data_IF_319186285383
#
_entry.id   IF_319186285383
#
_cell.length_a   1.000
_cell.length_b   1.000
_cell.length_c   1.000
_cell.angle_alpha   90.00
_cell.angle_beta   90.00
_cell.angle_gamma   90.00
#
_symmetry.space_group_name_H-M   'P 1'
#
loop_
_entity.id
_entity.type
_entity.pdbx_description
1 polymer ?
#
# COMPACT_ATOMS: atom_id res chain seq x y z
N UNK A 1 -20.18 -7.02 -32.46
CA UNK A 1 -19.14 -7.56 -30.94
C UNK A 1 -20.36 -6.90 -29.81
N UNK A 2 -20.42 -8.67 -29.60
CA UNK A 2 -21.65 -8.18 -27.96
C UNK A 2 -20.17 -7.98 -27.12
N UNK A 3 -20.99 -6.51 -26.64
CA UNK A 3 -19.88 -5.85 -25.57
C UNK A 3 -19.91 -6.44 -24.41
N UNK A 4 -20.07 -8.08 -24.03
CA UNK A 4 -20.62 -7.99 -22.53
C UNK A 4 -19.70 -7.65 -21.82
N UNK A 5 -19.71 -7.19 -20.40
CA UNK A 5 -18.84 -6.94 -19.02
C UNK A 5 -18.78 -7.93 -19.08
N UNK A 6 -17.02 -8.06 -18.32
CA UNK A 6 -16.06 -9.08 -17.69
C UNK A 6 -17.10 -9.41 -16.69
N UNK A 7 -17.09 -10.15 -15.69
CA UNK A 7 -17.57 -10.89 -14.80
C UNK A 7 -17.14 -11.54 -14.07
N UNK A 8 -16.02 -11.37 -13.28
CA UNK A 8 -14.92 -12.25 -12.49
C UNK A 8 -15.80 -13.36 -11.60
N UNK A 9 -15.48 -14.42 -11.81
CA UNK A 9 -15.66 -15.94 -11.00
C UNK A 9 -15.34 -15.17 -9.43
N UNK A 10 -16.38 -15.78 -8.45
CA UNK A 10 -16.04 -15.89 -6.93
C UNK A 10 -14.85 -16.76 -7.22
N UNK A 11 -13.65 -16.25 -6.24
CA UNK A 11 -12.46 -17.23 -5.91
C UNK A 11 -12.15 -16.86 -4.26
N UNK A 12 -11.27 -18.04 -3.36
CA UNK A 12 -11.39 -17.57 -2.36
C UNK A 12 -9.69 -17.56 -2.63
N UNK A 13 -8.59 -16.59 -1.88
CA UNK A 13 -7.70 -16.25 -2.39
C UNK A 13 -6.72 -16.02 -1.05
N UNK A 14 -6.24 -16.76 -0.92
CA UNK A 14 -5.23 -17.10 0.74
C UNK A 14 -3.53 -17.07 0.04
N UNK A 15 -3.52 -16.68 -0.71
CA UNK A 15 -2.06 -16.14 -1.33
C UNK A 15 -1.74 -15.12 -0.77
N UNK A 16 0.19 -14.92 -0.57
CA UNK A 16 0.34 -13.50 0.07
C UNK A 16 -0.29 -12.25 -1.00
N UNK A 17 -0.52 -12.53 -2.21
CA UNK A 17 -1.40 -11.48 -3.16
C UNK A 17 -0.98 -12.28 -4.26
N UNK A 18 -2.73 -11.77 -5.39
CA UNK A 18 -3.54 -11.08 -4.18
C UNK A 18 -4.06 -12.19 -3.49
N UNK A 19 -5.01 -11.12 -2.37
CA UNK A 19 -5.81 -11.99 -1.70
C UNK A 19 -7.22 -11.05 -1.35
N UNK A 20 -8.20 -12.08 -0.45
CA UNK A 20 -9.49 -11.54 -1.11
C UNK A 20 -9.65 -10.47 0.07
N UNK A 21 -10.69 -9.48 -0.95
CA UNK A 21 -10.88 -7.88 -0.06
C UNK A 21 -12.35 -7.85 0.57
N UNK A 22 -12.44 -7.58 1.54
CA UNK A 22 -13.61 -7.27 1.80
C UNK A 22 -14.10 -6.83 1.00
N UNK A 23 -16.02 -6.81 1.24
CA UNK A 23 -17.03 -6.05 0.56
C UNK A 23 -16.90 -4.66 0.70
N UNK A 24 -16.72 -4.52 2.42
CA UNK A 24 -16.92 -3.16 2.78
C UNK A 24 -15.85 -1.95 2.19
N UNK A 25 -14.37 -3.05 1.81
CA UNK A 25 -13.19 -1.90 1.19
C UNK A 25 -13.65 -2.02 0.03
N UNK A 26 -14.19 -3.01 -1.09
CA UNK A 26 -14.53 -2.76 -2.49
C UNK A 26 -15.63 -2.06 -2.69
N UNK A 27 -16.69 -1.76 -1.69
CA UNK A 27 -17.91 -1.24 -1.88
C UNK A 27 -17.17 1.07 -1.75
N UNK A 28 -15.78 0.91 -0.79
CA UNK A 28 -15.36 2.23 -0.44
C UNK A 28 -14.67 2.56 -1.81
N UNK A 29 -14.36 1.72 -2.50
CA UNK A 29 -13.31 1.73 -3.84
C UNK A 29 -13.89 2.58 -4.87
N UNK A 30 -15.36 2.04 -4.85
CA UNK A 30 -16.41 1.97 -6.05
C UNK A 30 -16.99 3.48 -5.26
N UNK A 31 -16.87 4.15 -4.71
CA UNK A 31 -17.40 5.34 -4.28
C UNK A 31 -16.67 6.74 -5.68
N UNK A 32 -17.48 7.67 -5.74
CA UNK A 32 -17.48 8.67 -6.64
C UNK A 32 -16.35 9.23 -6.62
N UNK A 33 -15.12 9.93 -7.42
CA UNK A 33 -13.92 10.73 -7.31
C UNK A 33 -14.07 11.86 -6.87
N UNK A 34 -13.33 12.87 -5.92
CA UNK A 34 -13.24 13.79 -5.45
C UNK A 34 -12.05 14.62 -6.03
N UNK A 35 -11.98 15.48 -5.80
CA UNK A 35 -10.99 16.55 -6.25
C UNK A 35 -9.78 16.27 -4.83
N UNK A 36 -8.27 16.61 -4.98
CA UNK A 36 -7.44 16.07 -4.62
C UNK A 36 -7.23 17.27 -3.64
N UNK A 37 -7.94 18.44 -3.73
CA UNK A 37 -7.62 19.99 -3.05
C UNK A 37 -9.46 20.12 -2.18
N UNK A 38 -10.01 19.04 -2.44
CA UNK A 38 -11.17 18.94 -1.80
C UNK A 38 -10.96 18.96 -0.45
N UNK A 39 -12.18 19.92 0.68
CA UNK A 39 -11.59 19.99 1.75
C UNK A 39 -12.14 18.02 2.24
N UNK A 40 -13.29 17.72 2.24
CA UNK A 40 -13.50 16.37 2.39
C UNK A 40 -12.12 15.29 1.87
N UNK A 41 -11.49 15.50 0.69
CA UNK A 41 -10.36 14.59 0.94
C UNK A 41 -9.02 14.55 1.53
N UNK A 42 -8.88 15.71 2.14
CA UNK A 42 -8.10 16.41 2.89
C UNK A 42 -7.92 15.87 4.24
N UNK A 43 -9.44 15.80 4.78
CA UNK A 43 -10.06 15.33 6.34
C UNK A 43 -9.95 13.86 5.74
N UNK A 44 -10.20 13.45 4.67
CA UNK A 44 -9.65 12.12 4.61
C UNK A 44 -8.24 11.17 5.22
N UNK A 45 -7.93 12.06 4.30
CA UNK A 45 -6.37 12.08 4.25
C UNK A 45 -5.86 12.28 5.90
N UNK A 46 -6.33 13.46 6.72
CA UNK A 46 -5.87 13.65 7.67
C UNK A 46 -6.26 12.49 8.77
N UNK A 47 -7.42 11.64 8.32
CA UNK A 47 -7.64 10.70 8.70
C UNK A 47 -7.04 9.78 8.62
N UNK A 48 -6.73 9.66 7.65
CA UNK A 48 -5.79 7.93 7.30
C UNK A 48 -4.76 8.25 7.91
N UNK A 49 -3.94 9.65 7.94
CA UNK A 49 -2.52 9.78 8.85
C UNK A 49 -2.88 9.65 10.35
N UNK A 50 -3.74 9.95 11.28
CA UNK A 50 -4.38 9.53 12.54
C UNK A 50 -4.22 7.56 12.72
N UNK A 51 -4.92 6.83 11.68
CA UNK A 51 -5.02 5.65 11.65
C UNK A 51 -3.79 4.67 11.53
N UNK A 52 -2.79 5.47 10.48
CA UNK A 52 -1.54 5.25 10.61
C UNK A 52 -0.65 4.99 11.52
N UNK A 53 -0.60 6.33 11.97
CA UNK A 53 0.35 6.68 13.58
C UNK A 53 -0.52 5.86 14.29
N UNK A 54 -1.40 5.93 14.52
CA UNK A 54 -2.11 4.56 15.62
C UNK A 54 -1.62 2.81 15.37
N UNK A 55 -1.76 2.47 14.34
CA UNK A 55 -1.55 0.94 13.86
C UNK A 55 0.14 0.96 14.17
N UNK A 56 1.06 1.81 13.70
CA UNK A 56 2.79 2.15 13.80
C UNK A 56 2.91 2.36 15.39
N UNK A 57 2.29 3.14 15.84
CA UNK A 57 2.42 3.41 17.26
C UNK A 57 3.54 4.32 17.15
N UNK A 58 3.47 5.35 16.46
CA UNK A 58 4.07 6.87 15.98
C UNK A 58 3.46 7.71 16.46
N UNK A 59 3.96 8.89 16.33
CA UNK A 59 4.05 10.68 16.81
C UNK A 59 4.23 11.29 15.86
N UNK A 60 5.23 10.39 14.64
CA UNK A 60 5.69 11.52 13.58
C UNK A 60 5.13 11.73 12.55
N UNK A 61 5.12 13.18 12.25
CA UNK A 61 4.47 13.92 11.43
C UNK A 61 4.69 13.27 10.12
N UNK A 62 5.44 12.98 9.63
CA UNK A 62 5.29 12.24 8.46
C UNK A 62 5.28 10.94 8.23
N UNK A 63 4.25 10.73 8.72
CA UNK A 63 3.34 9.62 8.41
C UNK A 63 2.19 9.55 7.22
N UNK A 64 1.98 9.00 6.07
CA UNK A 64 1.88 8.72 4.56
C UNK A 64 1.64 7.56 4.60
N UNK A 65 0.61 7.15 3.17
CA UNK A 65 0.66 6.09 2.45
C UNK A 65 1.26 6.89 1.30
N UNK A 66 2.15 5.63 0.45
CA UNK A 66 2.74 6.04 -0.66
C UNK A 66 1.80 5.11 -1.59
N UNK A 67 1.57 5.66 -2.77
CA UNK A 67 0.31 5.41 -3.71
C UNK A 67 1.23 4.10 -4.44
N UNK A 68 1.34 3.19 -4.21
CA UNK A 68 2.54 2.63 -5.42
C UNK A 68 2.33 0.68 -4.38
N UNK A 69 3.24 -0.12 -5.80
CA UNK A 69 3.24 -1.65 -4.80
C UNK A 69 4.07 -1.69 -3.78
N UNK A 70 3.78 -2.49 -3.05
CA UNK A 70 5.04 -3.03 -1.81
C UNK A 70 6.39 -3.12 -2.04
N UNK A 71 6.80 -2.92 -3.47
CA UNK A 71 8.24 -2.99 -3.93
C UNK A 71 8.98 -1.91 -3.61
N UNK A 72 7.96 -0.90 -3.93
CA UNK A 72 8.12 0.98 -4.13
C UNK A 72 8.05 1.08 -2.65
N UNK A 73 7.65 0.71 -1.53
CA UNK A 73 7.66 1.02 0.11
C UNK A 73 9.25 -0.13 0.26
N UNK A 74 9.83 -0.59 -0.24
CA UNK A 74 10.44 -1.68 -0.03
C UNK A 74 11.83 -0.38 -0.32
N UNK A 75 12.02 -0.43 -1.50
CA UNK A 75 12.70 0.83 -2.21
C UNK A 75 12.85 2.19 -1.56
N UNK A 76 11.57 2.88 -0.62
CA UNK A 76 11.36 4.03 -0.09
C UNK A 76 12.09 3.46 1.07
N UNK A 77 12.32 2.63 2.11
CA UNK A 77 12.93 2.22 3.04
C UNK A 77 14.65 2.61 2.84
N UNK A 78 14.98 1.65 1.86
CA UNK A 78 16.11 1.62 1.37
C UNK A 78 17.15 3.15 0.95
N UNK A 79 16.31 3.51 0.48
CA UNK A 79 16.81 4.80 0.01
C UNK A 79 16.48 5.94 1.15
N UNK A 80 15.83 5.75 2.43
CA UNK A 80 15.61 6.66 3.33
C UNK A 80 16.60 5.95 4.11
N UNK A 81 16.69 5.04 4.63
CA UNK A 81 17.53 4.46 5.91
C UNK A 81 18.97 4.55 5.62
N UNK A 82 19.33 3.89 4.43
CA UNK A 82 20.70 3.38 3.97
C UNK A 82 21.87 4.27 3.27
N UNK A 83 22.45 4.82 4.12
CA UNK A 83 23.70 5.55 3.51
C UNK A 83 25.30 4.87 3.03
N UNK A 84 25.58 5.43 1.83
CA UNK A 84 26.84 4.57 1.36
C UNK A 84 27.61 4.74 2.44
N UNK A 85 28.37 3.04 2.12
CA UNK A 85 29.02 2.88 3.08
C UNK A 85 28.51 2.30 4.16
N UNK A 86 27.51 2.03 4.60
CA UNK A 86 26.22 1.24 5.92
C UNK A 86 26.33 -0.49 5.59
N UNK A 87 26.27 -1.01 6.59
CA UNK A 87 26.66 -2.51 6.38
C UNK A 87 25.14 -3.04 6.60
N UNK A 88 24.29 -3.71 5.88
CA UNK A 88 23.10 -3.76 6.05
C UNK A 88 22.99 -5.88 6.08
N UNK A 89 22.17 -6.70 6.35
CA UNK A 89 22.00 -7.55 6.91
C UNK A 89 20.46 -7.90 6.45
N UNK A 90 21.21 -9.05 4.75
CA UNK A 90 19.52 -8.99 4.06
C UNK A 90 19.15 -10.48 4.45
N UNK A 91 18.29 -10.70 5.41
CA UNK A 91 17.70 -12.25 5.39
C UNK A 91 16.92 -12.60 4.34
N UNK A 92 17.81 -13.56 3.29
CA UNK A 92 17.49 -14.14 1.71
C UNK A 92 16.23 -15.85 2.23
N UNK A 93 15.08 -15.12 2.02
CA UNK A 93 14.15 -16.27 2.45
C UNK A 93 13.31 -16.51 0.84
N UNK A 94 13.16 -16.03 0.06
CA UNK A 94 12.44 -16.07 -1.21
C UNK A 94 12.72 -14.90 -1.93
N UNK A 95 11.76 -14.36 -3.13
CA UNK A 95 11.94 -13.80 -4.03
C UNK A 95 12.38 -12.27 -3.55
N UNK A 96 11.72 -11.57 -2.88
CA UNK A 96 11.34 -10.02 -2.05
C UNK A 96 12.96 -10.17 -1.13
N UNK A 97 13.49 -10.84 -0.87
CA UNK A 97 14.85 -10.98 0.01
C UNK A 97 15.21 -11.26 -0.79
N UNK A 98 15.76 -11.49 -2.28
CA UNK A 98 16.35 -11.24 -3.48
C UNK A 98 16.60 -10.13 -4.09
N UNK A 99 15.48 -9.29 -4.57
CA UNK A 99 15.50 -8.15 -5.05
C UNK A 99 16.10 -6.89 -3.72
N UNK A 100 16.31 -7.60 -2.57
CA UNK A 100 16.45 -6.38 -1.57
C UNK A 100 17.57 -6.06 -1.30
N UNK A 101 18.86 -7.46 -2.21
CA UNK A 101 20.36 -7.07 -2.48
C UNK A 101 20.52 -6.53 -3.52
N UNK A 102 19.42 -6.64 -4.73
CA UNK A 102 19.77 -5.59 -5.68
C UNK A 102 20.06 -4.33 -5.62
#
# INVERSE_FOLDING_TARGET
>A
MDNKSFQPPNRVLMGPGPSDVSKRILDAMARPTIGHLDPLFIEMMDDTKRLLQYAFQTENELTFAVSAPGMAGMECCFANLVEPGDKVVICKNGFFGERMKE
#
